data_IF_690769730113
#
_entry.id   IF_690769730113
#
_cell.length_a   1.000
_cell.length_b   1.000
_cell.length_c   1.000
_cell.angle_alpha   90.00
_cell.angle_beta   90.00
_cell.angle_gamma   90.00
#
_symmetry.space_group_name_H-M   'P 1'
#
loop_
_entity.id
_entity.type
_entity.pdbx_description
1 polymer ?
#
# COMPACT_ATOMS: atom_id res chain seq x y z
N UNK A 1 -24.39 -9.36 21.96
CA UNK A 1 -24.40 -9.11 20.87
C UNK A 1 -24.60 -9.13 19.44
N UNK A 2 -25.77 -8.12 18.84
CA UNK A 2 -26.17 -8.34 17.66
C UNK A 2 -25.25 -8.98 16.80
N UNK A 3 -25.21 -10.53 16.61
CA UNK A 3 -25.11 -11.23 15.14
C UNK A 3 -25.39 -11.53 14.14
N UNK A 4 -24.74 -11.60 12.98
CA UNK A 4 -25.70 -11.25 11.70
C UNK A 4 -25.17 -11.71 11.06
N UNK A 5 -25.81 -13.02 10.23
CA UNK A 5 -24.69 -14.15 9.77
C UNK A 5 -24.80 -13.56 7.67
N UNK A 6 -23.81 -13.83 7.04
CA UNK A 6 -23.20 -13.51 5.57
C UNK A 6 -23.93 -14.31 5.21
N UNK A 7 -24.56 -14.83 4.05
CA UNK A 7 -25.10 -15.81 3.48
C UNK A 7 -24.29 -15.73 2.25
N UNK A 8 -23.32 -14.67 1.75
CA UNK A 8 -22.73 -15.14 0.35
C UNK A 8 -21.60 -13.90 0.48
N UNK A 9 -20.41 -14.13 0.23
CA UNK A 9 -19.70 -12.60 -0.22
C UNK A 9 -18.67 -13.20 -1.99
N UNK A 10 -18.87 -12.29 -2.42
CA UNK A 10 -18.33 -12.60 -3.67
C UNK A 10 -16.86 -11.39 -3.46
N UNK A 11 -15.63 -11.86 -3.31
CA UNK A 11 -14.02 -11.41 -2.90
C UNK A 11 -14.32 -10.64 -4.10
N UNK A 12 -14.43 -11.19 -5.11
CA UNK A 12 -13.94 -10.12 -6.67
C UNK A 12 -14.80 -8.70 -6.34
N UNK A 13 -16.17 -8.69 -5.80
CA UNK A 13 -16.52 -7.44 -5.94
C UNK A 13 -16.32 -6.76 -5.21
N UNK A 14 -15.34 -6.85 -4.01
CA UNK A 14 -14.95 -6.56 -2.90
C UNK A 14 -13.10 -5.53 -3.13
N UNK A 15 -12.82 -6.21 -4.93
CA UNK A 15 -11.36 -5.22 -4.98
C UNK A 15 -12.10 -4.63 -6.24
N UNK A 16 -11.24 -3.41 -6.62
CA UNK A 16 -11.39 -2.96 -7.91
C UNK A 16 -10.91 -3.86 -9.11
N UNK A 17 -11.20 -2.75 -9.98
CA UNK A 17 -11.43 -3.42 -11.44
C UNK A 17 -9.44 -2.99 -11.89
N UNK A 18 -8.47 -3.63 -11.71
CA UNK A 18 -7.40 -3.12 -11.77
C UNK A 18 -6.17 -4.47 -12.07
N UNK A 19 -5.12 -4.21 -12.88
CA UNK A 19 -4.11 -5.57 -12.70
C UNK A 19 -3.02 -4.91 -12.01
N UNK A 20 -3.09 -3.50 -11.92
CA UNK A 20 -2.00 -2.50 -11.50
C UNK A 20 -1.78 -2.29 -9.85
N UNK A 21 -0.65 -2.56 -9.62
CA UNK A 21 -0.06 -2.48 -7.98
C UNK A 21 1.14 -2.03 -8.08
N UNK A 22 1.53 -1.48 -6.80
CA UNK A 22 2.81 -1.39 -6.29
C UNK A 22 2.93 -2.51 -4.96
N UNK A 23 4.34 -3.47 -5.03
CA UNK A 23 4.87 -3.93 -4.12
C UNK A 23 6.04 -3.74 -3.33
N UNK A 24 6.27 -4.12 -2.02
CA UNK A 24 7.59 -3.95 -0.97
C UNK A 24 7.11 -5.01 0.27
N UNK A 25 8.48 -5.44 0.76
CA UNK A 25 8.04 -5.68 1.84
C UNK A 25 8.06 -4.87 3.52
N UNK A 26 7.60 -5.23 3.90
CA UNK A 26 7.00 -4.41 5.51
C UNK A 26 6.84 -5.49 6.48
N UNK A 27 5.87 -4.79 7.21
CA UNK A 27 5.06 -4.93 8.67
C UNK A 27 3.93 -4.92 8.79
N UNK A 28 3.51 -6.06 9.59
CA UNK A 28 1.87 -5.86 10.35
C UNK A 28 1.84 -3.94 10.68
N UNK A 29 0.71 -3.68 10.04
CA UNK A 29 0.10 -2.12 10.50
C UNK A 29 -0.03 -2.25 12.73
N UNK A 30 -0.47 -3.12 13.00
CA UNK A 30 -0.68 -3.78 14.72
C UNK A 30 0.55 -4.69 15.41
N UNK A 31 0.61 -3.99 16.68
CA UNK A 31 1.04 -5.20 17.39
C UNK A 31 1.12 -6.47 16.97
N UNK A 32 2.30 -7.10 17.17
CA UNK A 32 3.96 -7.34 17.73
C UNK A 32 4.43 -6.52 16.24
N UNK A 33 4.10 -5.75 15.06
CA UNK A 33 4.91 -5.40 14.00
C UNK A 33 5.73 -6.03 13.28
N UNK A 34 5.81 -7.43 13.06
CA UNK A 34 6.62 -8.39 12.70
C UNK A 34 6.56 -7.96 11.43
N UNK A 35 8.13 -7.92 11.11
CA UNK A 35 8.65 -7.95 8.97
C UNK A 35 8.41 -9.10 8.49
N UNK A 36 7.33 -9.59 8.46
CA UNK A 36 6.98 -10.97 7.60
C UNK A 36 6.03 -10.38 6.32
N UNK A 37 5.51 -9.39 5.79
CA UNK A 37 4.41 -9.12 5.17
C UNK A 37 5.18 -8.38 3.99
N UNK A 38 4.76 -9.10 2.69
CA UNK A 38 4.85 -8.65 1.28
C UNK A 38 3.41 -7.73 0.71
N UNK A 39 3.62 -6.38 0.97
CA UNK A 39 2.35 -5.90 0.71
C UNK A 39 1.98 -5.81 -0.70
N UNK A 40 1.07 -5.49 -1.21
CA UNK A 40 0.51 -5.18 -2.51
C UNK A 40 -0.85 -4.52 -2.14
N UNK A 41 -0.43 -3.11 -3.07
CA UNK A 41 -1.21 -2.03 -2.49
C UNK A 41 -1.97 -2.10 -4.16
N UNK A 42 -2.83 -2.21 -4.72
CA UNK A 42 -3.57 -1.75 -6.20
C UNK A 42 -3.74 -0.22 -6.63
N UNK A 43 -3.68 -0.03 -7.89
CA UNK A 43 -3.51 1.24 -8.26
C UNK A 43 -4.95 1.87 -8.43
N UNK A 44 -6.07 1.30 -8.01
CA UNK A 44 -7.75 1.97 -8.02
C UNK A 44 -8.39 1.47 -6.77
N UNK A 45 -9.02 2.64 -5.83
CA UNK A 45 -9.76 2.53 -4.79
C UNK A 45 -10.84 1.96 -5.02
N UNK A 46 -11.28 1.19 -4.29
CA UNK A 46 -13.24 0.77 -4.48
C UNK A 46 -14.15 2.20 -3.82
N UNK A 47 -14.98 2.41 -4.67
CA UNK A 47 -15.77 3.45 -4.37
C UNK A 47 -16.70 3.01 -3.12
N UNK A 48 -17.25 3.64 -2.17
CA UNK A 48 -18.55 3.46 -0.98
C UNK A 48 -19.09 4.74 -0.76
N UNK A 49 -20.55 4.28 -0.71
CA UNK A 49 -21.08 5.71 -0.72
C UNK A 49 -20.51 6.50 0.82
N UNK A 50 -20.88 7.93 0.93
CA UNK A 50 -21.01 8.44 2.38
C UNK A 50 -21.56 7.74 3.63
N UNK A 51 -22.84 7.56 3.08
CA UNK A 51 -23.38 6.66 3.68
C UNK A 51 -23.46 5.15 4.51
N UNK A 52 -22.17 4.49 3.75
CA UNK A 52 -21.40 3.37 4.15
C UNK A 52 -20.45 3.73 4.86
N UNK A 53 -19.57 4.51 4.68
CA UNK A 53 -18.11 5.39 5.29
C UNK A 53 -18.87 5.49 6.69
N UNK A 54 -20.15 6.16 6.84
CA UNK A 54 -20.72 6.54 8.15
C UNK A 54 -21.28 5.79 8.64
N UNK A 55 -21.88 4.63 8.63
CA UNK A 55 -21.92 3.59 8.79
C UNK A 55 -21.13 2.70 9.83
N UNK A 56 -19.49 2.52 8.73
CA UNK A 56 -18.81 2.17 9.11
C UNK A 56 -17.95 3.28 10.61
N UNK A 57 -18.00 3.95 10.82
CA UNK A 57 -17.16 5.17 11.76
C UNK A 57 -18.59 4.80 13.31
N UNK A 58 -19.43 4.71 12.92
CA UNK A 58 -20.35 4.24 13.73
C UNK A 58 -19.90 3.09 14.64
N UNK A 59 -19.49 2.31 14.34
CA UNK A 59 -18.70 1.08 14.85
C UNK A 59 -18.34 1.29 16.29
N UNK A 60 -18.26 0.67 17.71
CA UNK A 60 -17.64 0.66 18.28
C UNK A 60 -16.52 -0.57 19.06
N UNK A 61 -15.75 -0.01 19.31
CA UNK A 61 -14.17 -0.95 20.27
C UNK A 61 -14.73 -1.99 20.83
N UNK A 62 -15.93 -2.00 21.68
CA UNK A 62 -16.59 -2.90 22.46
C UNK A 62 -18.01 -2.67 22.47
N UNK A 63 -19.02 -3.71 22.50
CA UNK A 63 -20.26 -3.66 22.58
C UNK A 63 -21.19 -2.79 23.66
N UNK A 64 -20.70 -2.42 24.68
CA UNK A 64 -21.45 -1.70 25.54
C UNK A 64 -21.23 -0.05 25.44
N UNK A 65 -22.01 0.77 25.75
CA UNK A 65 -22.23 1.89 25.52
C UNK A 65 -21.49 3.46 26.05
N UNK A 66 -20.59 2.97 26.80
CA UNK A 66 -19.64 3.52 27.37
C UNK A 66 -17.95 3.84 26.48
N UNK A 67 -18.02 2.82 25.26
CA UNK A 67 -16.73 2.34 24.19
C UNK A 67 -16.05 3.54 23.78
N UNK A 68 -14.97 3.43 23.45
CA UNK A 68 -14.41 4.17 22.82
C UNK A 68 -15.43 4.09 20.97
N UNK A 69 -15.32 5.13 20.26
CA UNK A 69 -15.68 4.69 18.60
C UNK A 69 -14.43 3.64 17.81
N UNK A 70 -14.72 3.36 16.95
CA UNK A 70 -13.56 2.57 16.43
C UNK A 70 -13.65 3.02 14.68
N UNK A 71 -13.09 4.68 15.57
CA UNK A 71 -12.51 5.87 14.39
C UNK A 71 -11.19 5.78 14.43
N UNK A 72 -10.92 5.91 13.76
CA UNK A 72 -8.94 5.79 13.67
C UNK A 72 -8.24 4.97 13.54
N UNK A 73 -8.67 3.67 13.48
CA UNK A 73 -8.03 2.38 13.31
C UNK A 73 -6.63 1.95 12.15
N UNK A 74 -6.07 3.21 11.81
CA UNK A 74 -5.01 2.87 11.06
C UNK A 74 -3.42 3.36 11.81
N UNK A 75 -2.49 2.47 11.17
CA UNK A 75 -0.78 2.74 11.48
C UNK A 75 -0.04 4.35 10.97
N UNK A 76 -0.16 5.02 12.04
CA UNK A 76 0.44 6.18 10.47
C UNK A 76 2.02 6.23 9.39
N UNK A 77 2.13 6.72 8.56
CA UNK A 77 2.94 6.53 7.74
C UNK A 77 4.33 6.16 8.32
N UNK A 78 5.07 5.13 7.83
CA UNK A 78 6.56 4.91 8.23
C UNK A 78 7.44 5.10 7.59
N UNK A 79 9.14 5.36 7.45
CA UNK A 79 9.61 5.74 6.80
C UNK A 79 9.97 4.30 5.71
N UNK A 80 10.20 5.01 4.52
CA UNK A 80 10.59 3.50 3.50
C UNK A 80 11.48 2.97 4.11
N UNK A 81 13.18 3.42 4.64
CA UNK A 81 14.50 3.24 4.53
C UNK A 81 14.72 2.87 3.16
N UNK A 82 15.81 1.69 3.49
CA UNK A 82 16.16 1.75 2.09
C UNK A 82 15.48 0.24 1.07
N UNK A 83 14.21 0.01 1.74
CA UNK A 83 13.21 -1.11 0.99
C UNK A 83 13.50 -0.31 -0.17
N UNK A 84 13.42 -1.51 -1.59
CA UNK A 84 13.02 -1.54 -2.86
C UNK A 84 11.46 -1.60 -3.08
N UNK A 85 10.85 -0.78 -3.66
CA UNK A 85 9.05 -0.72 -3.90
C UNK A 85 9.45 -1.40 -5.48
N UNK A 86 8.60 -2.06 -5.92
CA UNK A 86 8.42 -2.78 -7.31
C UNK A 86 7.18 -2.47 -7.95
N UNK A 87 6.90 -1.89 -9.14
CA UNK A 87 5.68 -1.60 -9.44
C UNK A 87 5.34 -2.49 -11.02
N UNK A 88 4.06 -2.36 -11.14
CA UNK A 88 3.55 -3.07 -12.90
C UNK A 88 2.88 -1.94 -13.39
N UNK A 89 2.85 -0.92 -12.94
CA UNK A 89 2.55 0.34 -13.61
C UNK A 89 2.85 0.92 -14.72
N UNK A 90 3.02 0.98 -15.91
CA UNK A 90 3.52 2.11 -17.28
C UNK A 90 3.11 3.09 -17.11
N UNK A 91 4.29 3.66 -16.57
CA UNK A 91 4.28 5.21 -16.97
C UNK A 91 4.16 5.84 -18.17
N UNK A 92 3.22 5.97 -19.21
CA UNK A 92 3.58 6.01 -20.06
C UNK A 92 3.72 7.97 -20.26
N UNK A 93 5.16 8.26 -20.82
CA UNK A 93 5.51 9.63 -20.45
C UNK A 93 4.74 10.26 -21.89
N UNK A 94 3.84 11.11 -21.71
CA UNK A 94 2.85 11.84 -22.17
C UNK A 94 3.00 12.86 -22.05
N UNK A 95 4.07 13.72 -22.70
CA UNK A 95 4.05 15.49 -22.51
C UNK A 95 5.64 15.53 -22.48
N UNK A 96 6.42 15.92 -23.19
CA UNK A 96 7.67 17.03 -23.64
C UNK A 96 7.09 18.17 -22.95
N UNK A 97 7.65 18.33 -21.82
CA UNK A 97 8.14 19.36 -21.01
C UNK A 97 8.30 19.30 -19.56
N UNK A 98 9.12 18.71 -18.89
CA UNK A 98 9.76 18.18 -18.14
C UNK A 98 11.46 17.24 -18.33
N UNK A 99 12.47 17.86 -18.45
CA UNK A 99 13.50 16.90 -18.96
C UNK A 99 14.15 16.02 -17.38
N UNK A 100 12.58 15.33 -16.77
CA UNK A 100 12.90 14.99 -15.86
C UNK A 100 13.17 13.51 -15.84
N UNK A 101 14.38 12.47 -16.37
CA UNK A 101 14.21 11.57 -16.71
C UNK A 101 13.63 10.94 -15.72
N UNK A 102 12.87 9.39 -15.81
CA UNK A 102 12.79 8.70 -14.34
C UNK A 102 13.77 8.06 -13.65
N UNK A 103 14.34 8.98 -12.55
CA UNK A 103 15.55 8.68 -12.00
C UNK A 103 15.08 7.57 -10.91
N UNK A 104 14.97 6.07 -10.88
CA UNK A 104 14.87 5.22 -10.01
C UNK A 104 16.15 4.72 -9.51
N UNK A 105 16.19 5.72 -8.95
CA UNK A 105 17.68 5.57 -8.07
C UNK A 105 17.43 3.98 -6.99
N UNK A 106 17.80 3.05 -6.90
CA UNK A 106 18.06 2.45 -6.31
C UNK A 106 19.78 2.48 -5.22
N UNK A 107 19.33 2.19 -3.95
CA UNK A 107 20.51 2.52 -3.14
C UNK A 107 20.26 0.97 -2.07
N UNK A 108 21.65 0.41 -3.04
CA UNK A 108 22.25 -0.84 -2.33
C UNK A 108 23.33 -0.50 -1.44
N UNK A 109 22.89 -0.57 -0.40
CA UNK A 109 24.04 -0.68 0.62
C UNK A 109 25.06 -2.28 0.63
N UNK A 110 25.92 -1.74 0.32
CA UNK A 110 27.33 -3.33 0.17
C UNK A 110 28.10 -3.31 1.64
N UNK A 111 27.65 -4.24 2.44
CA UNK A 111 28.16 -4.60 3.28
C UNK A 111 30.07 -4.65 3.30
N UNK A 112 30.29 -2.72 3.34
CA UNK A 112 31.41 -2.92 3.14
C UNK A 112 31.72 -1.18 3.05
N UNK A 113 31.20 -0.24 3.71
CA UNK A 113 31.66 1.17 3.99
C UNK A 113 31.89 2.04 3.52
N UNK A 114 31.27 2.22 1.96
CA UNK A 114 31.08 2.63 0.97
C UNK A 114 30.05 3.03 0.20
N UNK A 115 28.72 3.48 0.18
CA UNK A 115 27.81 3.71 -0.68
C UNK A 115 28.17 4.41 -1.93
N UNK A 116 28.19 3.41 -3.05
CA UNK A 116 28.38 3.73 -4.51
C UNK A 116 27.30 3.69 -5.66
N UNK A 117 27.10 4.67 -6.16
CA UNK A 117 26.17 5.12 -7.40
C UNK A 117 26.40 4.06 -8.53
N UNK A 118 25.69 3.33 -8.36
CA UNK A 118 26.31 1.88 -9.39
C UNK A 118 25.03 2.54 -10.82
N UNK A 119 25.79 3.04 -11.85
CA UNK A 119 24.94 3.11 -13.21
C UNK A 119 24.76 1.70 -13.55
N UNK A 120 23.58 1.19 -13.65
CA UNK A 120 23.12 -0.08 -14.43
C UNK A 120 22.92 0.27 -16.23
N UNK A 121 23.72 -0.18 -17.28
CA UNK A 121 23.31 -0.11 -18.40
C UNK A 121 22.12 -0.06 -18.95
N UNK A 122 21.42 1.10 -19.52
CA UNK A 122 20.14 0.75 -20.11
C UNK A 122 20.02 -0.33 -21.16
N UNK A 123 19.24 -1.13 -21.30
CA UNK A 123 18.48 -2.08 -21.99
C UNK A 123 18.45 -2.12 -23.33
N UNK A 124 18.96 -0.65 -23.75
CA UNK A 124 19.02 -0.82 -25.13
C UNK A 124 20.75 -0.92 -25.49
N UNK A 125 21.27 -1.41 -24.67
CA UNK A 125 22.56 -1.55 -24.78
C UNK A 125 22.72 -3.30 -24.72
N UNK A 126 21.82 -4.41 -24.83
CA UNK A 126 21.78 -5.26 -24.97
C UNK A 126 21.24 -5.37 -26.78
#
# INVERSE_FOLDING_TARGET
>A
GHSRRLNGLILSALLPDTKQYITYEGSLPFPACHESVTWIVLNRAVQITEAQLKALRELRIAPFRESGRMSDNFRPTQNLNNRSVRTNIYFSDKGQHCSVQPKISYFATVSGGTSTEIDIMDQSDL
#
